data_IF_195030022606
#
_entry.id   IF_195030022606
#
_cell.length_a   1.000
_cell.length_b   1.000
_cell.length_c   1.000
_cell.angle_alpha   90.00
_cell.angle_beta   90.00
_cell.angle_gamma   90.00
#
_symmetry.space_group_name_H-M   'P 1'
#
loop_
_entity.id
_entity.type
_entity.pdbx_description
1 polymer ?
#
# COMPACT_ATOMS: atom_id res chain seq x y z
N UNK A 1 -3.22 46.70 18.97
CA UNK A 1 -1.90 45.97 19.22
C UNK A 1 -2.09 44.30 19.14
N UNK A 2 -1.96 44.44 17.73
CA UNK A 2 -1.07 42.68 17.88
C UNK A 2 -1.85 41.33 18.01
N UNK A 3 -3.20 40.62 17.59
CA UNK A 3 -3.81 39.42 17.79
C UNK A 3 -2.66 38.68 17.15
N UNK A 4 -1.82 37.79 17.46
CA UNK A 4 -1.29 36.86 16.40
C UNK A 4 -2.13 35.84 16.52
N UNK A 5 -2.85 35.78 14.77
CA UNK A 5 -3.57 34.41 14.19
C UNK A 5 -2.08 32.98 14.17
N UNK A 6 -2.73 32.50 15.32
CA UNK A 6 -1.98 31.04 15.18
C UNK A 6 -2.30 30.11 13.99
N UNK A 7 -1.80 30.41 13.26
CA UNK A 7 -1.68 29.65 11.78
C UNK A 7 -1.26 27.94 12.43
N UNK A 8 -2.21 27.23 13.04
CA UNK A 8 -2.28 25.74 12.91
C UNK A 8 -2.68 25.35 11.53
N UNK A 9 -1.91 25.60 10.79
CA UNK A 9 -1.99 24.27 9.36
C UNK A 9 -2.58 22.84 9.40
N UNK A 10 -3.54 22.53 9.13
CA UNK A 10 -4.00 21.29 9.66
C UNK A 10 -3.38 20.35 8.34
N UNK A 11 -2.70 19.63 8.13
CA UNK A 11 -2.13 18.89 6.96
C UNK A 11 -3.21 18.86 6.16
N UNK A 12 -2.78 18.71 4.89
CA UNK A 12 -3.75 18.17 3.72
C UNK A 12 -3.74 16.99 3.90
N UNK A 13 -4.83 16.24 3.54
CA UNK A 13 -5.80 14.86 3.59
C UNK A 13 -4.82 14.23 2.38
N UNK A 14 -4.26 14.57 1.45
CA UNK A 14 -3.12 14.28 0.59
C UNK A 14 -1.56 13.84 1.40
N UNK A 15 -1.49 14.98 2.36
CA UNK A 15 0.28 15.29 2.92
C UNK A 15 -0.13 14.16 4.09
N UNK A 16 -1.49 13.65 4.57
CA UNK A 16 -1.77 12.35 5.47
C UNK A 16 -1.05 11.09 4.89
N UNK A 17 -2.10 11.34 3.62
CA UNK A 17 -1.92 9.79 2.57
C UNK A 17 -0.89 9.73 2.41
N UNK A 18 0.60 10.67 1.96
CA UNK A 18 1.76 10.40 1.72
C UNK A 18 2.64 9.81 3.34
N UNK A 19 2.17 10.77 3.96
CA UNK A 19 2.73 10.49 5.33
C UNK A 19 2.73 9.16 6.06
N UNK A 20 1.20 8.75 5.86
CA UNK A 20 1.19 7.45 6.45
C UNK A 20 1.75 6.24 5.39
N UNK A 21 1.87 6.32 4.28
CA UNK A 21 2.15 5.69 3.00
C UNK A 21 3.94 5.77 3.01
N UNK A 22 4.79 6.56 3.44
CA UNK A 22 5.97 6.91 3.53
C UNK A 22 6.73 6.20 5.21
N UNK A 23 5.74 6.09 5.74
CA UNK A 23 6.82 5.61 7.09
C UNK A 23 7.43 3.80 7.14
N UNK A 24 6.79 2.97 5.95
CA UNK A 24 7.48 1.69 5.69
C UNK A 24 7.92 1.49 4.35
N UNK A 25 7.46 3.02 3.48
CA UNK A 25 8.14 2.58 1.98
C UNK A 25 9.74 2.69 1.84
N UNK A 26 10.08 3.73 3.00
CA UNK A 26 11.74 3.96 2.34
C UNK A 26 12.56 3.00 2.63
N UNK A 27 12.53 2.07 3.36
CA UNK A 27 13.45 1.12 3.53
C UNK A 27 13.02 -0.32 2.83
N UNK A 28 11.89 0.00 2.13
CA UNK A 28 11.52 -1.44 0.91
C UNK A 28 11.93 -1.25 -0.15
N UNK A 29 11.79 0.05 -0.72
CA UNK A 29 12.53 1.39 -1.65
C UNK A 29 13.62 0.26 -1.83
N UNK A 30 14.38 0.54 -0.92
CA UNK A 30 16.17 0.90 -1.33
C UNK A 30 16.62 -1.13 -1.07
N UNK A 31 15.61 -1.79 -0.79
CA UNK A 31 15.92 -3.35 -0.56
C UNK A 31 15.77 -3.69 -2.45
N UNK A 32 14.54 -3.18 -2.80
CA UNK A 32 14.56 -3.43 -4.37
C UNK A 32 14.50 -3.36 -5.36
N UNK A 33 15.37 -1.44 -5.22
CA UNK A 33 16.10 -1.05 -5.65
C UNK A 33 18.04 -1.83 -5.86
N UNK A 34 18.50 -2.33 -4.97
CA UNK A 34 19.64 -2.74 -4.58
C UNK A 34 19.62 -4.01 -5.28
N UNK A 35 18.20 -4.90 -5.56
CA UNK A 35 18.05 -6.07 -6.21
C UNK A 35 18.50 -5.64 -7.58
N UNK A 36 17.94 -4.69 -8.11
CA UNK A 36 17.95 -4.03 -9.53
C UNK A 36 19.67 -4.20 -10.18
N UNK A 37 20.15 -3.94 -9.12
CA UNK A 37 21.50 -3.24 -9.63
C UNK A 37 22.61 -4.65 -9.41
N UNK A 38 22.14 -5.94 -8.88
CA UNK A 38 22.88 -6.92 -8.69
C UNK A 38 22.79 -8.00 -9.32
N UNK A 39 24.35 -8.09 -10.41
CA UNK A 39 23.81 -8.85 -11.52
C UNK A 39 23.90 -10.86 -11.07
N UNK A 40 24.06 -10.76 -9.87
CA UNK A 40 23.82 -11.69 -9.40
C UNK A 40 22.95 -12.27 -8.82
N UNK A 41 21.89 -11.86 -8.86
CA UNK A 41 20.10 -11.95 -8.91
C UNK A 41 19.64 -12.68 -9.77
N UNK A 42 18.43 -13.63 -10.15
CA UNK A 42 18.20 -14.25 -11.01
C UNK A 42 17.12 -12.71 -11.98
N UNK A 43 16.66 -13.17 -13.48
CA UNK A 43 16.32 -12.00 -14.19
C UNK A 43 15.06 -11.71 -13.55
N UNK A 44 14.08 -13.05 -12.98
CA UNK A 44 12.75 -13.10 -12.48
C UNK A 44 12.48 -12.19 -11.36
N UNK A 45 13.33 -12.38 -10.74
CA UNK A 45 13.81 -11.76 -9.34
C UNK A 45 14.14 -10.03 -9.42
N UNK A 46 15.11 -9.79 -10.42
CA UNK A 46 15.12 -8.13 -10.92
C UNK A 46 13.79 -8.14 -11.50
N UNK A 47 12.74 -8.38 -12.13
CA UNK A 47 11.50 -8.43 -12.83
C UNK A 47 10.92 -8.00 -11.86
N UNK A 48 10.58 -8.76 -10.77
CA UNK A 48 9.82 -8.70 -9.72
C UNK A 48 9.74 -6.98 -8.92
N UNK A 49 10.98 -7.21 -8.94
CA UNK A 49 11.13 -5.96 -8.26
C UNK A 49 11.57 -4.74 -8.53
N UNK A 50 11.63 -4.97 -10.36
CA UNK A 50 11.66 -3.38 -10.96
C UNK A 50 10.07 -3.16 -10.98
N UNK A 51 8.50 -4.11 -10.85
CA UNK A 51 7.56 -3.68 -10.80
C UNK A 51 7.37 -3.34 -10.01
N UNK A 52 7.96 -4.27 -8.55
CA UNK A 52 7.59 -3.44 -7.27
C UNK A 52 7.79 -2.04 -7.02
N UNK A 53 9.41 -1.75 -7.39
CA UNK A 53 9.46 -0.31 -7.06
C UNK A 53 8.73 0.77 -7.98
N UNK A 54 8.30 0.16 -9.56
CA UNK A 54 7.43 1.27 -10.26
C UNK A 54 5.94 1.31 -9.45
N UNK A 55 5.50 0.19 -8.88
CA UNK A 55 4.49 -0.12 -8.22
C UNK A 55 4.42 1.38 -7.19
N UNK A 56 5.89 1.23 -5.98
CA UNK A 56 5.44 2.26 -5.40
C UNK A 56 5.45 4.23 -5.35
N UNK A 57 6.23 4.03 -6.67
CA UNK A 57 6.30 5.37 -7.00
C UNK A 57 5.14 5.61 -7.64
N UNK A 58 4.44 5.43 -8.39
CA UNK A 58 2.73 5.39 -8.49
C UNK A 58 2.44 5.63 -7.68
N UNK A 59 2.06 4.94 -6.09
CA UNK A 59 1.31 4.66 -5.19
C UNK A 59 1.47 6.11 -4.12
N UNK A 60 3.34 6.26 -4.53
CA UNK A 60 3.51 7.76 -3.74
C UNK A 60 3.38 9.12 -4.34
N UNK A 61 3.05 8.76 -5.64
CA UNK A 61 2.67 9.88 -6.42
C UNK A 61 0.59 9.97 -6.47
N UNK A 62 0.09 9.10 -5.93
CA UNK A 62 -1.14 9.11 -5.63
C UNK A 62 -1.29 8.45 -6.82
N UNK A 63 -0.97 7.74 -8.26
CA UNK A 63 -1.70 7.03 -9.35
C UNK A 63 -2.10 5.79 -8.80
N UNK A 64 -3.12 6.05 -8.48
CA UNK A 64 -3.35 4.27 -7.69
C UNK A 64 -3.78 3.62 -9.11
N UNK A 65 -4.30 3.67 -10.03
CA UNK A 65 -4.54 2.60 -10.96
C UNK A 65 -3.36 1.62 -11.51
N UNK A 66 -2.43 2.67 -11.75
CA UNK A 66 -0.99 2.81 -12.17
C UNK A 66 -0.37 1.59 -11.12
N UNK A 67 -0.35 2.26 -10.17
CA UNK A 67 0.70 1.62 -8.82
C UNK A 67 -0.47 0.31 -8.74
N UNK A 68 -1.69 -0.15 -9.05
CA UNK A 68 -2.41 -1.29 -9.12
C UNK A 68 -1.98 -2.42 -9.69
N UNK A 69 -1.77 -1.79 -10.57
CA UNK A 69 -1.06 -2.75 -12.62
C UNK A 69 -0.12 -3.50 -11.80
N UNK A 70 0.61 -2.28 -11.44
CA UNK A 70 2.25 -2.65 -11.17
C UNK A 70 2.68 -3.55 -10.22
N UNK A 71 1.94 -3.56 -8.87
CA UNK A 71 1.93 -3.92 -7.64
C UNK A 71 1.46 -5.48 -7.82
N UNK A 72 0.14 -5.59 -8.69
CA UNK A 72 -0.30 -6.95 -9.04
C UNK A 72 0.78 -8.24 -10.19
N UNK A 73 1.52 -7.21 -11.20
CA UNK A 73 2.46 -7.71 -11.46
C UNK A 73 3.65 -8.63 -11.20
N UNK A 74 4.16 -7.46 -9.77
CA UNK A 74 5.10 -7.77 -8.71
C UNK A 74 4.60 -8.99 -7.79
N UNK A 75 3.09 -9.02 -7.36
CA UNK A 75 2.83 -9.60 -6.97
C UNK A 75 2.72 -11.40 -7.00
N UNK A 76 2.47 -11.04 -9.01
CA UNK A 76 2.39 -12.79 -9.20
C UNK A 76 3.85 -13.36 -9.57
N UNK A 77 5.00 -12.13 -9.33
CA UNK A 77 6.03 -12.63 -10.03
C UNK A 77 6.62 -13.28 -8.55
N UNK A 78 6.65 -12.64 -7.52
CA UNK A 78 6.98 -13.38 -5.98
C UNK A 78 6.26 -14.48 -5.59
N UNK A 79 4.70 -14.56 -6.18
CA UNK A 79 3.96 -16.02 -5.90
C UNK A 79 4.80 -16.99 -6.23
N UNK A 80 5.05 -16.94 -7.89
CA UNK A 80 5.53 -17.99 -8.63
C UNK A 80 7.10 -18.61 -8.32
N UNK A 81 7.52 -17.36 -7.21
CA UNK A 81 8.77 -17.68 -6.80
C UNK A 81 8.82 -18.50 -5.45
N UNK A 82 7.83 -18.32 -4.75
CA UNK A 82 7.74 -18.60 -3.38
C UNK A 82 7.89 -17.72 -2.75
N UNK A 83 8.20 -16.31 -2.76
CA UNK A 83 8.98 -15.16 -2.47
C UNK A 83 7.77 -14.69 -1.27
N UNK A 84 7.58 -15.07 -0.18
CA UNK A 84 6.62 -14.95 0.92
C UNK A 84 7.10 -13.31 1.17
N UNK A 85 7.87 -12.60 1.42
CA UNK A 85 8.04 -11.10 1.70
C UNK A 85 7.88 -10.16 0.79
N UNK A 86 8.24 -10.79 -0.61
CA UNK A 86 7.82 -9.91 -1.56
C UNK A 86 6.22 -9.98 -1.88
N UNK A 87 5.37 -11.23 -1.71
CA UNK A 87 4.36 -11.05 -2.24
C UNK A 87 3.50 -10.24 -1.09
N UNK A 88 4.18 -10.35 0.22
CA UNK A 88 3.48 -9.45 1.31
C UNK A 88 3.45 -7.76 1.10
N UNK A 89 4.77 -7.38 0.83
CA UNK A 89 5.02 -6.14 0.58
C UNK A 89 4.16 -5.87 -0.61
N UNK A 90 4.07 -6.34 -2.18
CA UNK A 90 3.19 -6.33 -3.05
C UNK A 90 1.57 -5.87 -3.29
N UNK A 91 1.29 -6.92 -1.69
CA UNK A 91 0.21 -6.85 -1.68
C UNK A 91 -0.44 -5.99 -0.95
N UNK A 92 0.78 -5.20 0.26
CA UNK A 92 0.61 -3.83 0.99
C UNK A 92 0.17 -2.69 0.15
N UNK A 93 1.20 -2.42 -1.29
CA UNK A 93 0.81 -1.51 -1.90
C UNK A 93 -0.28 -1.53 -3.27
N UNK A 94 -0.55 -3.05 -3.07
CA UNK A 94 -2.06 -3.47 -4.03
C UNK A 94 -3.27 -2.52 -2.91
N UNK A 95 -3.32 -2.94 -2.27
CA UNK A 95 -4.21 -1.96 -0.61
C UNK A 95 -4.15 -0.90 -1.02
N UNK A 96 -3.37 -0.21 -1.14
CA UNK A 96 -2.77 1.45 -1.17
C UNK A 96 -3.17 1.70 -2.27
N UNK A 97 -2.97 1.18 -3.68
CA UNK A 97 -2.99 1.64 -4.57
C UNK A 97 -4.97 1.83 -4.57
N UNK A 98 -5.96 0.57 -4.18
CA UNK A 98 -7.07 0.51 -4.42
C UNK A 98 -7.46 2.05 -3.47
N UNK A 99 -6.98 2.23 -2.36
CA UNK A 99 -7.48 2.65 -1.33
C UNK A 99 -7.66 4.24 -2.01
N UNK A 100 -6.18 4.79 -2.72
CA UNK A 100 -6.17 6.01 -3.68
C UNK A 100 -7.28 5.63 -5.08
N UNK A 101 -7.87 4.43 -4.95
CA UNK A 101 -9.03 5.04 -5.81
C UNK A 101 -10.42 4.83 -4.93
N UNK A 102 -10.09 4.84 -4.42
CA UNK A 102 -11.89 4.60 -3.38
C UNK A 102 -12.30 3.59 -3.20
N UNK A 103 -11.73 2.18 -4.31
CA UNK A 103 -11.93 1.05 -4.17
C UNK A 103 -12.20 0.17 -2.94
N UNK A 104 -13.06 0.95 -1.56
CA UNK A 104 -12.60 0.06 -0.04
C UNK A 104 -13.70 -0.85 -0.44
N UNK A 105 -14.64 -1.14 -1.35
CA UNK A 105 -15.07 -2.27 -0.41
C UNK A 105 -14.48 -3.71 -1.16
N UNK A 106 -13.79 -3.52 -2.65
CA UNK A 106 -12.96 -4.26 -3.41
C UNK A 106 -11.76 -4.97 -2.03
N UNK A 107 -10.97 -3.90 -1.88
CA UNK A 107 -10.21 -3.69 -0.57
C UNK A 107 -10.38 -4.56 0.18
N UNK A 108 -10.98 -4.64 0.68
CA UNK A 108 -11.78 -5.26 1.98
C UNK A 108 -12.20 -6.64 1.68
N UNK A 109 -12.65 -6.77 0.46
CA UNK A 109 -12.85 -8.35 0.01
C UNK A 109 -11.33 -9.34 0.05
N UNK A 110 -10.87 -8.61 -0.68
CA UNK A 110 -9.46 -8.82 -1.40
C UNK A 110 -8.49 -9.31 -0.41
N UNK A 111 -8.08 -8.53 1.01
CA UNK A 111 -7.61 -8.78 2.09
C UNK A 111 -8.56 -9.76 2.77
N UNK A 112 -10.16 -9.81 3.08
CA UNK A 112 -10.19 -11.14 3.66
C UNK A 112 -9.99 -12.26 2.96
N UNK A 113 -10.24 -12.31 1.68
CA UNK A 113 -9.47 -13.75 1.00
C UNK A 113 -7.95 -13.95 1.26
N UNK A 114 -7.27 -13.13 1.29
CA UNK A 114 -5.81 -13.47 1.34
C UNK A 114 -5.22 -14.04 2.63
N UNK A 115 -6.18 -13.42 3.61
CA UNK A 115 -6.17 -13.64 4.88
C UNK A 115 -6.51 -14.50 5.26
N UNK A 116 -7.66 -15.52 4.70
CA UNK A 116 -7.91 -16.50 4.62
C UNK A 116 -6.96 -18.47 4.29
N UNK A 117 -6.13 -17.17 3.38
CA UNK A 117 -5.02 -18.04 2.75
C UNK A 117 -3.36 -18.24 4.28
N UNK A 118 -3.31 -17.00 4.45
CA UNK A 118 -2.07 -17.27 5.25
C UNK A 118 -2.88 -17.64 6.87
N UNK A 119 -3.87 -17.50 7.19
CA UNK A 119 -4.08 -17.81 8.51
C UNK A 119 -3.75 -19.58 8.88
N UNK A 120 -2.97 -19.35 10.19
CA UNK A 120 -2.64 -20.24 10.25
C UNK A 120 -1.32 -20.98 9.88
N UNK A 121 -1.09 -20.28 8.78
CA UNK A 121 0.21 -20.58 7.83
C UNK A 121 1.63 -20.05 7.86
N UNK A 122 1.19 -18.78 7.80
CA UNK A 122 2.03 -17.45 7.80
C UNK A 122 1.88 -16.36 8.74
N UNK A 123 2.51 -16.68 9.75
CA UNK A 123 1.92 -15.30 10.74
C UNK A 123 2.58 -13.99 10.13
N UNK A 124 3.05 -13.39 9.38
CA UNK A 124 3.48 -12.47 8.88
C UNK A 124 2.30 -11.59 7.73
N UNK A 125 2.05 -13.05 7.10
CA UNK A 125 0.98 -12.50 6.41
C UNK A 125 -0.46 -12.54 6.75
N UNK A 126 -0.81 -13.61 7.87
CA UNK A 126 -2.12 -13.10 8.63
C UNK A 126 -1.97 -11.53 9.53
N UNK A 127 -0.63 -11.11 9.89
CA UNK A 127 -0.68 -10.28 10.44
C UNK A 127 -0.90 -9.09 9.47
N UNK A 128 -0.49 -8.71 8.24
CA UNK A 128 -0.31 -7.59 7.16
C UNK A 128 -2.10 -7.77 6.85
N UNK A 129 -2.78 -8.87 6.39
CA UNK A 129 -3.85 -8.70 6.18
C UNK A 129 -4.98 -8.34 7.29
N UNK A 130 -4.36 -8.65 8.58
CA UNK A 130 -5.07 -8.22 9.90
C UNK A 130 -5.04 -6.70 9.34
N UNK A 131 -3.95 -5.99 9.48
CA UNK A 131 -3.74 -4.60 9.52
C UNK A 131 -4.31 -4.02 8.09
N UNK A 132 -4.26 -4.29 7.18
CA UNK A 132 -5.14 -3.66 5.77
C UNK A 132 -6.27 -3.78 5.87
N UNK A 133 -7.02 -5.01 6.78
CA UNK A 133 -8.65 -4.54 6.95
C UNK A 133 -8.73 -3.70 8.21
N UNK A 134 -8.17 -3.41 9.13
CA UNK A 134 -8.39 -2.44 9.61
C UNK A 134 -8.16 -0.74 9.62
N UNK A 135 -7.23 -1.00 8.45
CA UNK A 135 -6.56 0.05 7.80
C UNK A 135 -7.97 0.88 7.04
N UNK A 136 -8.40 0.07 6.18
CA UNK A 136 -9.57 -0.60 4.77
C UNK A 136 -10.82 0.17 5.77
N UNK A 137 -11.02 -0.41 7.11
CA UNK A 137 -12.04 -0.40 7.80
C UNK A 137 -11.79 1.07 8.35
N UNK A 138 -10.88 1.90 8.70
CA UNK A 138 -10.78 3.59 9.24
C UNK A 138 -11.06 4.09 7.94
N UNK A 139 -10.43 4.01 6.70
CA UNK A 139 -11.05 4.84 5.66
C UNK A 139 -12.66 4.79 5.58
N UNK A 140 -13.06 3.90 5.52
CA UNK A 140 -15.01 3.28 5.18
C UNK A 140 -15.20 4.38 6.16
N UNK A 141 -14.84 4.26 7.49
CA UNK A 141 -15.61 5.08 8.81
C UNK A 141 -15.94 6.57 8.29
N UNK A 142 -14.22 6.95 8.21
CA UNK A 142 -13.81 8.83 7.72
C UNK A 142 -14.54 9.07 6.53
N UNK A 143 -14.80 8.28 5.41
CA UNK A 143 -15.67 8.62 4.48
C UNK A 143 -17.51 8.79 4.57
N UNK A 144 -17.85 8.06 5.16
CA UNK A 144 -18.75 8.10 6.09
C UNK A 144 -19.04 9.23 6.56
N UNK A 145 -18.42 9.29 7.76
CA UNK A 145 -18.80 11.17 8.37
C UNK A 145 -18.23 12.38 7.60
N UNK A 146 -17.04 12.06 6.65
CA UNK A 146 -17.39 13.10 5.89
C UNK A 146 -18.41 13.13 4.99
N UNK A 147 -19.37 12.19 4.33
CA UNK A 147 -20.34 12.35 3.79
C UNK A 147 -21.99 12.90 4.67
N UNK A 148 -21.79 12.56 5.59
CA UNK A 148 -22.48 12.92 7.29
C UNK A 148 -22.62 14.85 7.44
N UNK A 149 -21.50 14.82 7.58
CA UNK A 149 -20.84 16.29 7.55
C UNK A 149 -21.39 17.34 6.32
N UNK A 150 -21.48 16.74 5.33
CA UNK A 150 -22.01 17.54 3.49
C UNK A 150 -23.66 17.64 3.68
N UNK A 151 -24.17 16.56 4.38
CA UNK A 151 -25.74 17.09 4.54
C UNK A 151 -26.81 17.10 5.74
N UNK A 152 -25.32 17.94 7.01
CA UNK A 152 -25.85 18.87 7.25
C UNK A 152 -25.71 20.55 6.83
#
# INVERSE_FOLDING_TARGET
>A
MHSAMLATGEPRAGEDARRALTLDADDLASDYSAALEDSSVDAKTREASLMFSVAEEHVLDGEGEEGSQRATEALTLFRQMGDSKGEQDSLRLLHNAYRLQGKLDYAMEQASAELAKFKGKDKRGEASMLFTIGDVALAKSQHAEAIKSFQE
#
